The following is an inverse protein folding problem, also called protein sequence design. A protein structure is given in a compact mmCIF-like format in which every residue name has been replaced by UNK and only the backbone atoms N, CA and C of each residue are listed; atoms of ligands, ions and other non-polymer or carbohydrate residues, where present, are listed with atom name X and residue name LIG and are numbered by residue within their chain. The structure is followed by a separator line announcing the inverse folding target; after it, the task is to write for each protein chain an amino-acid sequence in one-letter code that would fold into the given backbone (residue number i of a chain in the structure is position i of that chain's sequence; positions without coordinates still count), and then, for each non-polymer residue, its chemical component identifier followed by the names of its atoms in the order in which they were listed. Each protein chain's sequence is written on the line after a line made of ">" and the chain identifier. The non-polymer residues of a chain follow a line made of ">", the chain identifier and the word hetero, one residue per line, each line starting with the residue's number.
data_IF_698138548118
#
_entry.id   IF_698138548118
#
_cell.length_a   1.000
_cell.length_b   1.000
_cell.length_c   1.000
_cell.angle_alpha   90.00
_cell.angle_beta   90.00
_cell.angle_gamma   90.00
#
_symmetry.space_group_name_H-M   'P 1'
#
loop_
_entity.id
_entity.type
_entity.pdbx_description
1 polymer ?
#
# COMPACT_ATOMS: atom_id res chain seq x y z
N UNK A 1 -14.23 -9.09 -15.64
CA UNK A 1 -14.73 -9.34 -14.61
C UNK A 1 -13.85 -8.76 -13.81
N UNK A 2 -14.29 -7.95 -12.78
CA UNK A 2 -13.61 -6.46 -12.31
C UNK A 2 -12.62 -7.43 -11.33
N UNK A 3 -11.69 -6.63 -10.53
CA UNK A 3 -10.67 -6.76 -9.71
C UNK A 3 -11.23 -7.27 -8.36
N UNK A 4 -12.37 -6.71 -8.01
CA UNK A 4 -13.12 -7.14 -6.29
C UNK A 4 -13.65 -7.94 -6.57
N UNK A 5 -14.59 -8.57 -7.68
CA UNK A 5 -14.85 -9.80 -7.63
C UNK A 5 -13.86 -11.10 -7.74
N UNK A 6 -12.96 -10.67 -8.58
CA UNK A 6 -11.95 -11.66 -8.32
C UNK A 6 -11.42 -12.30 -7.28
N UNK A 7 -11.01 -11.20 -6.10
CA UNK A 7 -10.82 -11.41 -4.54
C UNK A 7 -11.85 -12.47 -3.90
N UNK A 8 -12.71 -11.72 -4.12
CA UNK A 8 -13.90 -11.92 -3.59
C UNK A 8 -14.14 -13.56 -3.74
N UNK A 9 -14.72 -13.54 -5.00
CA UNK A 9 -14.97 -15.35 -5.50
C UNK A 9 -13.93 -16.42 -5.03
N UNK A 10 -12.71 -15.42 -5.79
CA UNK A 10 -11.56 -16.83 -5.26
C UNK A 10 -10.88 -17.08 -3.97
N UNK A 11 -11.54 -16.23 -3.11
CA UNK A 11 -10.83 -16.10 -2.23
C UNK A 11 -9.28 -16.04 -1.88
N UNK A 12 -9.17 -15.20 -2.69
CA UNK A 12 -7.53 -14.96 -2.73
C UNK A 12 -6.45 -14.65 -1.62
N UNK A 13 -5.73 -15.23 -1.69
CA UNK A 13 -4.89 -14.71 -0.30
C UNK A 13 -3.66 -14.56 -0.59
N UNK A 14 -3.23 -13.92 -1.64
CA UNK A 14 -2.05 -13.23 -2.17
C UNK A 14 -2.65 -12.69 -3.90
N UNK A 15 -2.59 -11.36 -3.87
CA UNK A 15 -3.26 -10.45 -5.03
C UNK A 15 -1.97 -9.44 -5.26
N UNK A 16 -2.04 -8.81 -6.42
CA UNK A 16 -1.02 -8.04 -7.30
C UNK A 16 -2.13 -7.11 -7.97
N UNK A 17 -1.90 -5.72 -7.58
CA UNK A 17 -2.83 -4.98 -7.92
C UNK A 17 -2.39 -3.45 -8.20
N UNK A 18 -2.29 -2.32 -9.11
CA UNK A 18 -2.36 -0.89 -9.49
C UNK A 18 -2.97 -0.24 -8.70
N UNK A 19 -2.42 0.92 -8.03
CA UNK A 19 -3.07 1.96 -7.21
C UNK A 19 -4.24 2.31 -7.75
N UNK A 20 -4.85 2.33 -8.80
CA UNK A 20 -5.71 2.69 -10.07
C UNK A 20 -7.03 1.68 -9.66
N UNK A 21 -6.61 0.45 -9.36
CA UNK A 21 -7.24 -0.79 -8.99
C UNK A 21 -8.01 -0.70 -7.62
N UNK A 22 -7.28 -0.30 -6.68
CA UNK A 22 -7.59 0.09 -5.36
C UNK A 22 -9.03 1.07 -5.35
N UNK A 23 -8.43 2.65 -6.17
CA UNK A 23 -9.32 3.85 -6.82
C UNK A 23 -10.77 2.45 -6.92
N UNK A 24 -10.60 2.24 -8.18
CA UNK A 24 -11.74 1.60 -9.00
C UNK A 24 -12.86 0.36 -8.22
N UNK A 25 -12.15 -0.28 -7.46
CA UNK A 25 -12.07 -0.43 -6.21
C UNK A 25 -13.02 -0.33 -4.67
N UNK A 26 -12.51 0.72 -4.51
CA UNK A 26 -13.51 1.90 -3.60
C UNK A 26 -15.03 2.00 -4.41
N UNK A 27 -14.86 2.02 -5.91
CA UNK A 27 -16.07 2.80 -6.53
C UNK A 27 -17.24 1.71 -6.90
N UNK A 28 -16.43 0.37 -6.50
CA UNK A 28 -17.30 -0.93 -7.18
C UNK A 28 -18.23 -1.38 -5.58
N UNK A 29 -17.73 -0.74 -4.23
CA UNK A 29 -17.93 -0.89 -3.14
C UNK A 29 -19.86 -0.37 -3.01
N UNK A 30 -20.09 0.22 -4.29
CA UNK A 30 -21.56 1.14 -4.75
C UNK A 30 -22.74 -0.07 -4.80
N UNK A 31 -21.88 -1.09 -5.73
CA UNK A 31 -22.98 -1.96 -6.17
C UNK A 31 -22.29 -3.62 -5.70
N UNK A 32 -21.37 -3.50 -5.23
CA UNK A 32 -21.09 -4.84 -4.26
C UNK A 32 -20.77 -4.99 -2.98
N UNK A 33 -22.33 -4.78 -2.27
CA UNK A 33 -22.11 -4.86 -0.91
C UNK A 33 -21.53 -5.92 0.30
N UNK A 34 -21.40 -7.23 -0.43
CA UNK A 34 -20.84 -7.98 0.07
C UNK A 34 -19.67 -9.18 -0.38
N UNK A 35 -18.45 -8.09 0.06
CA UNK A 35 -17.22 -8.16 -0.54
C UNK A 35 -16.93 -8.66 1.08
N UNK A 36 -16.27 -9.96 1.08
CA UNK A 36 -15.29 -10.29 2.12
C UNK A 36 -14.11 -10.45 1.90
N UNK A 37 -12.97 -9.95 2.20
CA UNK A 37 -11.22 -9.81 2.05
C UNK A 37 -10.53 -10.38 3.57
N UNK A 38 -11.26 -11.55 4.13
CA UNK A 38 -10.52 -12.05 5.31
C UNK A 38 -10.02 -13.17 5.22
N UNK A 39 -9.66 -14.04 3.57
CA UNK A 39 -8.51 -14.77 2.89
C UNK A 39 -7.15 -14.07 2.72
N UNK A 40 -7.16 -12.56 2.53
CA UNK A 40 -6.19 -11.89 1.93
C UNK A 40 -4.99 -11.48 2.97
N UNK A 41 -3.99 -12.21 2.53
CA UNK A 41 -2.84 -11.87 3.44
C UNK A 41 -1.63 -11.19 2.95
N UNK A 42 -1.77 -10.72 1.41
CA UNK A 42 -0.76 -9.90 0.95
C UNK A 42 -1.67 -9.69 -0.45
N UNK A 43 -1.46 -8.12 0.09
CA UNK A 43 -1.78 -7.46 -1.33
C UNK A 43 -0.58 -6.46 -1.99
N UNK A 44 0.10 -6.76 -2.98
CA UNK A 44 1.18 -5.90 -3.72
C UNK A 44 0.56 -4.93 -4.64
N UNK A 45 0.96 -3.92 -3.99
CA UNK A 45 0.35 -2.53 -5.30
C UNK A 45 1.57 -1.67 -5.86
N UNK A 46 1.75 -2.96 -7.27
CA UNK A 46 2.72 -2.60 -7.70
C UNK A 46 2.58 -1.28 -9.33
N UNK A 47 2.71 -0.13 -8.50
CA UNK A 47 2.42 0.87 -9.68
C UNK A 47 4.01 0.70 -10.60
N UNK A 48 3.89 1.39 -11.73
CA UNK A 48 4.86 1.61 -12.69
C UNK A 48 6.02 2.76 -12.09
N UNK A 49 6.60 3.40 -12.83
CA UNK A 49 7.59 4.40 -12.54
C UNK A 49 7.16 5.66 -11.53
N UNK A 50 5.85 5.03 -10.68
CA UNK A 50 5.71 6.11 -9.64
C UNK A 50 4.89 7.12 -9.70
N UNK A 51 3.89 7.23 -9.85
CA UNK A 51 3.33 7.48 -7.53
C UNK A 51 2.33 7.06 -7.15
N UNK A 52 2.44 5.85 -6.25
CA UNK A 52 1.46 5.34 -5.40
C UNK A 52 0.59 6.52 -4.82
N UNK A 53 -0.31 6.11 -4.59
CA UNK A 53 -1.45 7.09 -4.67
C UNK A 53 -1.46 6.36 -2.48
N UNK A 54 -0.50 6.98 -2.12
CA UNK A 54 -0.75 6.26 -0.83
C UNK A 54 -2.47 6.38 0.07
N UNK A 55 -2.64 7.70 -0.66
CA UNK A 55 -3.86 7.91 -0.22
C UNK A 55 -4.84 7.02 -0.81
N UNK A 56 -4.80 6.18 -2.07
CA UNK A 56 -5.82 4.92 -2.55
C UNK A 56 -5.75 3.82 -1.72
N UNK A 57 -3.96 3.52 -0.90
CA UNK A 57 -3.96 2.41 -0.19
C UNK A 57 -4.95 2.69 1.10
N UNK A 58 -4.67 4.00 1.82
CA UNK A 58 -5.36 4.17 3.07
C UNK A 58 -6.80 4.06 3.19
N UNK A 59 -7.39 4.33 2.10
CA UNK A 59 -9.26 4.90 1.58
C UNK A 59 -9.40 2.83 1.38
N UNK A 60 -8.03 2.30 0.80
CA UNK A 60 -8.84 1.09 0.80
C UNK A 60 -8.69 0.40 1.84
N UNK A 61 -7.78 0.54 2.74
CA UNK A 61 -7.61 -0.17 4.38
C UNK A 61 -8.49 0.55 4.82
N UNK A 62 -9.12 1.73 5.22
CA UNK A 62 -10.26 2.35 6.00
C UNK A 62 -11.53 1.51 5.57
N UNK A 63 -11.42 1.02 4.30
CA UNK A 63 -12.87 1.07 3.85
C UNK A 63 -13.01 -1.15 4.28
N UNK A 64 -12.44 -1.25 3.70
CA UNK A 64 -12.76 -3.05 3.66
C UNK A 64 -12.08 -3.51 4.89
N UNK A 65 -11.35 -2.48 5.77
CA UNK A 65 -11.18 -3.47 7.34
C UNK A 65 -12.33 -3.83 7.77
N UNK A 66 -13.20 -2.98 7.38
CA UNK A 66 -14.73 -3.59 8.42
C UNK A 66 -15.21 -5.03 7.42
N UNK A 67 -14.31 -4.98 6.34
CA UNK A 67 -14.83 -6.50 5.47
C UNK A 67 -14.09 -7.67 5.44
N UNK A 68 -13.10 -7.76 7.15
CA UNK A 68 -11.97 -8.65 7.04
C UNK A 68 -10.79 -8.28 6.43
N UNK A 69 -10.28 -6.85 5.70
CA UNK A 69 -8.91 -6.74 5.14
C UNK A 69 -8.13 -6.64 6.60
N UNK A 70 -7.25 -7.62 6.21
CA UNK A 70 -6.20 -7.04 7.38
C UNK A 70 -5.42 -5.70 6.84
N UNK A 71 -4.64 -4.83 8.27
CA UNK A 71 -4.37 -3.98 7.76
C UNK A 71 -3.08 -3.96 6.96
N UNK A 72 -2.33 -5.05 7.69
CA UNK A 72 -0.73 -5.27 7.43
C UNK A 72 -1.27 -6.14 5.65
N UNK A 73 -1.63 -6.25 5.26
CA UNK A 73 -1.99 -7.03 3.87
C UNK A 73 -1.77 -6.45 3.04
N UNK A 74 -2.09 -4.84 2.73
CA UNK A 74 -1.37 -4.12 2.20
C UNK A 74 0.03 -3.90 2.05
N UNK A 75 0.46 -4.07 0.56
CA UNK A 75 2.42 -4.04 0.60
C UNK A 75 2.52 -3.04 -0.52
N UNK A 76 2.97 -1.80 -0.81
CA UNK A 76 2.96 -1.12 -1.83
C UNK A 76 4.49 -1.70 -1.83
N UNK A 77 4.70 -1.73 -3.38
CA UNK A 77 6.69 -2.47 -3.73
C UNK A 77 6.89 -1.44 -4.30
N UNK A 78 8.32 -1.33 -4.92
CA UNK A 78 8.71 -0.73 -5.77
C UNK A 78 9.71 -1.57 -6.68
N UNK A 79 9.24 -1.73 -7.77
CA UNK A 79 10.09 -2.58 -8.84
C UNK A 79 11.29 -1.83 -10.00
N UNK A 80 12.36 -2.27 -10.60
CA UNK A 80 12.93 -1.85 -11.71
C UNK A 80 13.78 -2.87 -12.28
N UNK A 81 12.54 -2.97 -13.90
CA UNK A 81 12.94 -3.73 -14.86
C UNK A 81 14.17 -4.02 -15.10
N UNK A 82 14.37 -2.61 -15.61
CA UNK A 82 16.40 -2.85 -16.01
C UNK A 82 17.01 -3.63 -14.94
N UNK A 83 17.04 -3.37 -13.34
CA UNK A 83 17.61 -4.49 -12.45
C UNK A 83 17.25 -5.61 -12.20
N UNK A 84 16.00 -5.97 -12.53
CA UNK A 84 14.70 -7.06 -12.64
C UNK A 84 15.19 -7.28 -11.07
N UNK A 85 14.14 -6.40 -10.33
CA UNK A 85 14.55 -6.32 -8.99
C UNK A 85 13.12 -5.74 -8.53
N UNK A 86 13.12 -6.30 -7.18
CA UNK A 86 11.68 -5.79 -6.58
C UNK A 86 12.16 -5.30 -5.14
N UNK A 87 11.59 -4.43 -4.57
CA UNK A 87 11.56 -3.98 -3.03
C UNK A 87 10.34 -4.67 -2.57
N UNK A 88 10.14 -5.08 -1.42
CA UNK A 88 8.95 -5.63 -1.14
C UNK A 88 9.10 -4.93 0.34
N UNK A 89 7.94 -5.03 1.28
CA UNK A 89 8.18 -5.22 3.07
C UNK A 89 7.16 -6.40 3.01
N UNK A 90 7.71 -6.87 4.39
CA UNK A 90 6.92 -8.28 5.22
C UNK A 90 5.32 -7.65 5.77
N UNK A 91 4.55 -8.54 5.32
CA UNK A 91 3.02 -8.00 6.15
C UNK A 91 3.44 -8.65 7.41
N UNK A 92 2.83 -7.96 8.33
CA UNK A 92 2.82 -8.27 9.59
C UNK A 92 4.07 -8.42 10.47
N UNK A 93 4.95 -7.55 10.41
CA UNK A 93 5.92 -6.82 11.67
C UNK A 93 4.86 -5.89 12.22
N UNK A 94 4.39 -6.40 13.16
CA UNK A 94 3.79 -5.36 14.35
C UNK A 94 5.08 -4.92 15.47
N UNK A 95 4.72 -3.49 15.18
CA UNK A 95 5.77 -2.68 16.22
C UNK A 95 5.76 -1.06 15.62
N UNK A 96 6.53 -0.39 16.46
CA UNK A 96 6.45 1.27 15.31
C UNK A 96 7.84 1.11 14.15
N UNK A 97 6.92 1.87 13.34
CA UNK A 97 7.92 1.13 12.03
C UNK A 97 6.69 0.63 11.07
N UNK A 98 5.93 -0.24 11.59
CA UNK A 98 5.03 -1.32 10.93
C UNK A 98 4.12 -0.77 9.34
N UNK A 99 4.13 0.39 9.69
CA UNK A 99 3.53 0.64 8.15
C UNK A 99 4.38 0.89 7.17
N UNK A 100 5.93 1.05 7.33
CA UNK A 100 6.83 1.49 6.68
C UNK A 100 6.49 3.28 6.36
N UNK A 101 5.01 4.11 7.13
CA UNK A 101 4.93 5.49 6.87
C UNK A 101 5.88 5.95 7.64
N UNK A 102 6.30 7.37 6.79
CA UNK A 102 6.75 8.44 7.69
C UNK A 102 6.35 10.05 7.11
N UNK A 103 6.47 11.02 8.15
CA UNK A 103 6.25 12.45 7.61
C UNK A 103 7.39 13.10 7.97
N UNK A 104 7.65 13.78 6.88
CA UNK A 104 9.27 14.91 7.21
C UNK A 104 9.03 16.35 6.60
N UNK A 105 9.69 16.96 7.70
CA UNK A 105 9.65 18.16 7.37
C UNK A 105 10.31 18.65 6.30
N UNK A 106 9.65 19.73 5.28
CA UNK A 106 10.11 20.35 4.13
C UNK A 106 11.34 21.46 4.21
N UNK A 107 10.99 21.93 5.49
CA UNK A 107 12.01 22.95 5.42
C UNK A 107 13.41 22.38 6.19
N UNK A 108 13.45 21.19 7.01
CA UNK A 108 14.32 20.76 7.76
C UNK A 108 14.95 19.87 6.65
N UNK A 109 14.47 19.33 5.64
CA UNK A 109 15.06 19.06 4.42
C UNK A 109 15.89 19.97 3.43
N UNK A 110 15.11 20.94 3.49
CA UNK A 110 15.91 22.02 2.46
C UNK A 110 17.60 22.27 2.86
N UNK A 111 17.50 22.30 4.11
CA UNK A 111 18.57 22.38 5.06
C UNK A 111 19.65 21.00 5.12
N UNK A 112 19.32 19.97 3.95
CA UNK A 112 19.74 18.63 4.23
C UNK A 112 19.44 17.76 5.24
N UNK A 113 18.39 18.16 6.44
CA UNK A 113 18.50 17.59 7.49
C UNK A 113 17.21 16.58 7.06
N UNK A 114 17.17 15.23 8.02
CA UNK A 114 15.94 14.35 7.97
C UNK A 114 15.43 14.74 9.51
N UNK A 115 14.45 15.25 9.56
CA UNK A 115 13.55 15.39 10.60
C UNK A 115 12.06 15.02 10.24
N UNK A 116 11.68 14.24 11.45
CA UNK A 116 10.51 13.59 11.12
C UNK A 116 9.51 14.36 11.89
N UNK A 117 8.12 15.08 11.38
CA UNK A 117 7.38 15.33 11.64
C UNK A 117 6.09 14.42 12.39
N UNK A 118 5.74 15.09 13.33
CA UNK A 118 4.44 14.26 13.99
C UNK A 118 3.41 14.34 13.71
N UNK A 119 2.81 15.31 12.61
CA UNK A 119 1.58 15.12 12.60
C UNK A 119 2.19 15.44 10.43
N UNK A 120 0.87 15.85 9.88
CA UNK A 120 1.07 15.97 8.20
C UNK A 120 0.69 17.51 8.41
N UNK A 121 1.07 18.21 7.59
CA UNK A 121 1.27 19.75 7.53
C UNK A 121 1.11 20.11 5.74
N UNK A 122 1.41 21.31 5.87
CA UNK A 122 1.56 21.70 4.26
C UNK A 122 3.07 22.28 3.81
N UNK A 123 3.45 21.67 5.20
CA UNK A 123 4.84 22.04 5.03
C UNK A 123 5.94 20.72 5.07
N UNK A 124 5.16 19.57 4.93
CA UNK A 124 5.39 18.14 5.33
C UNK A 124 5.24 17.01 4.20
N UNK A 125 6.18 16.14 4.17
CA UNK A 125 6.22 14.83 2.88
C UNK A 125 5.81 13.81 3.85
N UNK A 126 4.67 12.84 3.59
CA UNK A 126 4.65 11.65 3.32
C UNK A 126 5.44 10.89 3.09
N UNK A 127 6.04 9.86 3.60
CA UNK A 127 6.80 9.11 2.68
C UNK A 127 6.47 7.86 2.74
N UNK A 128 6.53 6.44 1.90
CA UNK A 128 5.65 4.92 2.27
C UNK A 128 7.42 4.59 1.78
N UNK A 129 8.21 3.74 3.06
CA UNK A 129 9.03 2.66 3.02
C UNK A 129 8.70 1.78 2.20
N UNK A 130 8.98 1.15 1.08
CA UNK A 130 8.85 -0.50 0.07
C UNK A 130 9.59 -1.65 0.62
N UNK A 131 10.32 -1.22 1.48
CA UNK A 131 10.72 -2.62 2.12
C UNK A 131 12.51 -2.91 1.60
N UNK A 132 12.81 -4.12 1.47
CA UNK A 132 14.16 -4.34 1.39
C UNK A 132 13.78 -5.12 -0.17
N UNK A 133 15.25 -5.06 -1.03
CA UNK A 133 15.23 -5.50 -2.00
C UNK A 133 14.78 -7.49 -1.61
N UNK A 134 14.22 -7.86 -2.62
CA UNK A 134 14.10 -9.37 -2.82
C UNK A 134 15.74 -9.71 -2.39
N UNK A 135 16.03 -10.86 -2.27
CA UNK A 135 17.73 -11.84 -2.52
C UNK A 135 17.51 -12.44 -3.71
N UNK A 136 18.14 -12.46 -4.63
CA UNK A 136 19.05 -13.09 -5.32
C UNK A 136 18.05 -13.26 -6.62
N UNK A 137 18.08 -11.86 -7.45
CA UNK A 137 18.01 -12.09 -8.69
C UNK A 137 17.79 -13.15 -9.79
#
# INVERSE_FOLDING_TARGET
>A
MGFMNSLNRKKANVAVCKSRDLHWGLLATKDHKDVNLSSLRLLLVADGSNPWSLSSCDQFISVFHSRGLHPDAVCPCAASPEALTVAVRRPGRVGAGASGRGVLSMAALSYGVIRVDMENSLTSLTLQDCGHILPGG
#
